data_IF_519276125928
#
_entry.id   IF_519276125928
#
_cell.length_a   1.000
_cell.length_b   1.000
_cell.length_c   1.000
_cell.angle_alpha   90.00
_cell.angle_beta   90.00
_cell.angle_gamma   90.00
#
_symmetry.space_group_name_H-M   'P 1'
#
loop_
_entity.id
_entity.type
_entity.pdbx_description
1 polymer ?
#
# COMPACT_ATOMS: atom_id res chain seq x y z
N UNK A 1 -29.20 14.34 -17.99
CA UNK A 1 -30.01 13.78 -17.33
C UNK A 1 -29.82 13.02 -15.96
N UNK A 2 -30.31 13.47 -14.95
CA UNK A 2 -29.32 13.08 -13.63
C UNK A 2 -29.86 11.34 -13.74
N UNK A 3 -27.92 10.88 -13.87
CA UNK A 3 -27.65 9.73 -13.72
C UNK A 3 -28.00 9.49 -12.22
N UNK A 4 -29.03 8.70 -11.79
CA UNK A 4 -29.42 7.86 -10.69
C UNK A 4 -28.06 7.63 -9.90
N UNK A 5 -28.19 8.11 -8.81
CA UNK A 5 -27.28 7.63 -7.81
C UNK A 5 -27.48 6.25 -6.95
N UNK A 6 -28.56 5.68 -7.08
CA UNK A 6 -28.70 4.70 -7.06
C UNK A 6 -28.27 3.43 -7.80
N UNK A 7 -28.19 3.91 -9.34
CA UNK A 7 -27.49 2.88 -10.40
C UNK A 7 -26.12 2.58 -9.94
N UNK A 8 -25.63 4.26 -9.87
CA UNK A 8 -23.91 4.06 -9.33
C UNK A 8 -23.95 3.33 -8.31
N UNK A 9 -24.72 3.03 -6.94
CA UNK A 9 -24.88 2.44 -5.85
C UNK A 9 -24.83 0.87 -6.78
N UNK A 10 -25.66 0.57 -7.29
CA UNK A 10 -26.07 -0.89 -7.44
C UNK A 10 -24.79 -1.44 -8.24
N UNK A 11 -24.06 -0.68 -8.66
CA UNK A 11 -22.95 -1.11 -9.86
C UNK A 11 -21.44 -1.25 -8.79
N UNK A 12 -21.04 -0.69 -7.75
CA UNK A 12 -20.11 -0.67 -6.84
C UNK A 12 -20.33 -2.03 -5.67
N UNK A 13 -21.51 -3.03 -5.87
CA UNK A 13 -21.49 -4.04 -4.90
C UNK A 13 -20.46 -5.05 -4.55
N UNK A 14 -19.43 -4.90 -6.02
CA UNK A 14 -18.67 -6.34 -6.05
C UNK A 14 -17.30 -6.09 -6.18
N UNK A 15 -16.69 -5.63 -5.76
CA UNK A 15 -15.41 -4.83 -6.14
C UNK A 15 -14.12 -6.01 -5.88
N UNK A 16 -13.09 -5.71 -6.55
CA UNK A 16 -11.61 -6.40 -6.22
C UNK A 16 -10.84 -5.66 -5.73
N UNK A 17 -9.82 -5.72 -4.80
CA UNK A 17 -9.16 -4.93 -4.44
C UNK A 17 -7.89 -5.21 -4.84
N UNK A 18 -7.07 -3.96 -4.89
CA UNK A 18 -5.99 -4.09 -5.77
C UNK A 18 -4.89 -2.57 -4.40
N UNK A 19 -4.55 -3.24 -3.65
CA UNK A 19 -3.57 -2.13 -2.45
C UNK A 19 -2.21 -2.70 -2.38
N UNK A 20 -1.49 -1.47 -2.54
CA UNK A 20 0.38 -0.90 -2.66
C UNK A 20 0.43 -0.48 -1.04
N UNK A 21 1.38 -0.81 -0.41
CA UNK A 21 2.14 0.00 0.75
C UNK A 21 0.60 0.65 1.59
N UNK A 22 0.83 2.16 1.70
CA UNK A 22 -0.20 2.65 2.81
C UNK A 22 -1.77 2.44 1.98
N UNK A 23 -1.59 1.94 0.41
CA UNK A 23 -3.15 1.40 -0.19
C UNK A 23 -3.51 0.53 0.50
N UNK A 24 -2.77 -0.43 0.88
CA UNK A 24 -3.23 -1.72 1.50
C UNK A 24 -4.14 -1.24 3.31
N UNK A 25 -3.76 -0.59 4.12
CA UNK A 25 -4.41 -0.68 5.30
C UNK A 25 -5.35 0.21 5.23
N UNK A 26 -4.85 1.61 4.58
CA UNK A 26 -6.12 2.89 4.58
C UNK A 26 -7.72 1.69 3.20
N UNK A 27 -7.16 0.80 2.62
CA UNK A 27 -8.32 0.38 1.52
C UNK A 27 -9.44 -0.33 2.46
N UNK A 28 -8.22 -1.46 2.76
CA UNK A 28 -8.65 -2.40 3.73
C UNK A 28 -9.27 -1.78 4.89
N UNK A 29 -8.92 -0.85 5.82
CA UNK A 29 -9.84 -0.02 6.66
C UNK A 29 -11.28 0.63 5.94
N UNK A 30 -11.22 0.95 4.68
CA UNK A 30 -12.25 1.51 4.28
C UNK A 30 -12.86 0.44 3.66
N UNK A 31 -12.82 -0.77 3.49
CA UNK A 31 -13.59 -1.98 3.12
C UNK A 31 -13.93 -2.40 4.31
N UNK A 32 -13.58 -2.73 5.38
CA UNK A 32 -14.22 -3.01 6.77
C UNK A 32 -15.82 -2.75 7.23
N UNK A 33 -15.86 -1.19 6.59
CA UNK A 33 -16.93 -0.61 7.00
C UNK A 33 -18.51 -0.97 6.15
N UNK A 34 -17.85 -1.79 5.00
CA UNK A 34 -18.75 -2.46 3.77
C UNK A 34 -18.27 -3.38 3.42
N UNK A 35 -18.09 -4.64 4.46
CA UNK A 35 -17.66 -6.07 4.19
C UNK A 35 -17.67 -7.01 2.77
N UNK A 36 -19.31 -6.59 2.68
CA UNK A 36 -19.73 -6.78 1.13
C UNK A 36 -19.52 -6.65 0.23
N UNK A 37 -18.90 -5.93 -0.08
CA UNK A 37 -18.61 -4.96 -1.10
C UNK A 37 -17.13 -5.66 -1.46
N UNK A 38 -16.22 -6.56 -0.47
CA UNK A 38 -15.33 -6.91 -1.35
C UNK A 38 -15.06 -8.48 -1.46
N UNK A 39 -14.91 -8.84 -2.70
CA UNK A 39 -14.81 -10.19 -3.57
C UNK A 39 -13.61 -11.02 -3.48
N UNK A 40 -13.14 -9.99 -4.40
CA UNK A 40 -11.29 -10.53 -3.63
C UNK A 40 -10.20 -9.80 -3.62
N UNK A 41 -9.13 -10.05 -3.44
CA UNK A 41 -7.96 -8.80 -3.61
C UNK A 41 -6.77 -9.23 -4.22
N UNK A 42 -5.93 -8.73 -4.56
CA UNK A 42 -4.19 -8.34 -5.02
C UNK A 42 -3.50 -7.66 -4.50
N UNK A 43 -2.52 -8.20 -3.76
CA UNK A 43 -1.44 -7.35 -2.25
C UNK A 43 -0.95 -7.67 -3.23
N UNK A 44 -0.08 -6.10 -2.76
CA UNK A 44 1.68 -5.98 -3.15
C UNK A 44 2.65 -4.82 -1.89
N UNK A 45 3.13 -5.80 -1.67
CA UNK A 45 4.44 -4.93 -0.92
C UNK A 45 3.25 -3.92 0.15
N UNK A 46 3.04 -4.50 1.13
CA UNK A 46 1.88 -3.86 1.98
C UNK A 46 1.69 -4.61 3.65
N UNK A 47 1.40 -3.96 4.20
CA UNK A 47 1.31 -4.50 5.62
C UNK A 47 -0.05 -4.39 6.46
N UNK A 48 -0.33 -5.05 6.98
CA UNK A 48 -1.82 -5.36 8.10
C UNK A 48 -1.47 -5.48 9.63
N UNK A 49 -0.32 -6.04 9.95
CA UNK A 49 -0.31 -5.88 11.07
C UNK A 49 0.12 -5.22 11.98
N UNK A 50 -0.31 -4.81 13.18
CA UNK A 50 -0.26 -4.01 13.99
C UNK A 50 1.13 -4.42 14.90
N UNK A 51 1.73 -3.50 15.27
CA UNK A 51 3.35 -3.83 15.88
C UNK A 51 2.49 -4.21 17.04
N UNK A 52 3.27 -5.09 17.61
CA UNK A 52 3.19 -5.88 18.75
C UNK A 52 4.41 -5.35 19.97
N UNK A 53 5.27 -4.73 19.47
CA UNK A 53 6.35 -4.23 20.30
C UNK A 53 6.84 -2.77 19.27
N UNK A 54 8.35 -2.38 20.08
CA UNK A 54 8.63 -1.14 19.52
C UNK A 54 9.63 -1.61 18.37
N UNK A 55 9.28 -1.24 17.35
CA UNK A 55 9.56 -1.61 15.87
C UNK A 55 10.86 -0.23 15.35
N UNK A 56 11.85 -1.16 14.91
CA UNK A 56 13.28 -0.22 14.61
C UNK A 56 12.63 0.04 12.98
N UNK A 57 12.06 1.77 12.97
CA UNK A 57 11.70 1.88 11.93
C UNK A 57 12.90 2.20 10.84
N UNK A 58 13.14 2.42 9.37
CA UNK A 58 14.12 2.77 8.68
C UNK A 58 14.86 4.43 9.47
N UNK A 59 16.17 4.39 9.08
CA UNK A 59 17.05 5.77 9.41
C UNK A 59 16.15 7.04 8.63
N UNK A 60 15.26 7.00 7.55
CA UNK A 60 14.82 7.99 7.08
C UNK A 60 13.16 8.18 8.08
N UNK A 61 12.51 7.50 8.42
CA UNK A 61 11.49 7.28 9.27
C UNK A 61 11.90 8.04 10.29
N UNK A 62 12.87 7.22 11.38
CA UNK A 62 13.22 8.26 12.51
C UNK A 62 13.49 9.59 12.49
N UNK A 63 14.39 10.21 11.89
CA UNK A 63 14.64 11.26 11.24
C UNK A 63 13.74 12.30 11.18
N UNK A 64 11.94 11.53 10.22
CA UNK A 64 11.30 12.48 10.04
C UNK A 64 10.60 12.44 10.84
N UNK A 65 10.45 11.76 11.90
CA UNK A 65 9.35 11.79 13.59
C UNK A 65 10.16 12.84 14.47
N UNK A 66 11.46 12.98 14.28
CA UNK A 66 11.88 13.99 15.00
C UNK A 66 11.22 15.57 14.81
N UNK A 67 11.03 16.04 15.62
CA UNK A 67 10.59 17.67 15.52
C UNK A 67 11.20 18.51 14.82
N UNK A 68 11.13 19.49 13.97
CA UNK A 68 11.89 20.44 13.11
C UNK A 68 12.72 19.78 12.19
N UNK A 69 13.57 18.64 12.31
CA UNK A 69 14.04 17.96 11.60
C UNK A 69 13.45 17.27 10.23
N UNK A 70 11.93 16.64 10.39
CA UNK A 70 11.90 16.19 9.75
C UNK A 70 10.80 17.25 8.31
N UNK A 71 10.56 18.16 9.09
CA UNK A 71 9.70 19.58 8.35
C UNK A 71 11.23 20.34 7.34
N UNK A 72 12.33 20.28 8.00
CA UNK A 72 13.52 21.07 7.26
C UNK A 72 13.71 19.75 6.18
N UNK A 73 14.32 18.39 6.42
CA UNK A 73 14.29 17.04 5.71
C UNK A 73 13.18 17.79 4.34
N UNK A 74 11.88 17.02 4.74
CA UNK A 74 10.94 16.58 3.68
C UNK A 74 10.33 18.27 2.99
N UNK A 75 10.53 19.17 3.61
CA UNK A 75 9.95 20.94 3.18
C UNK A 75 11.09 21.18 2.12
N UNK A 76 12.32 21.53 2.57
CA UNK A 76 12.87 22.17 2.11
C UNK A 76 14.16 21.80 1.53
N UNK A 77 14.83 20.21 1.94
CA UNK A 77 16.00 19.92 1.68
C UNK A 77 15.76 19.02 0.48
N UNK A 78 15.16 18.40 0.51
CA UNK A 78 15.03 16.89 -0.18
C UNK A 78 13.50 17.03 -0.96
N UNK A 79 13.68 16.54 -2.24
CA UNK A 79 12.70 15.70 -3.28
C UNK A 79 12.56 14.71 -2.62
N UNK A 80 11.28 14.20 -2.14
CA UNK A 80 11.14 12.38 -2.12
C UNK A 80 11.15 11.85 -2.78
N UNK A 81 10.80 12.20 -4.31
CA UNK A 81 10.46 11.73 -5.79
C UNK A 81 11.66 11.57 -6.45
N UNK A 82 12.63 12.14 -6.24
CA UNK A 82 13.82 11.89 -6.93
C UNK A 82 14.73 10.80 -6.32
N UNK A 83 14.57 10.39 -4.92
CA UNK A 83 14.98 9.18 -4.39
C UNK A 83 14.01 7.72 -4.47
N UNK A 84 13.27 8.17 -5.15
CA UNK A 84 12.28 6.56 -5.19
C UNK A 84 12.90 5.81 -6.13
N UNK A 85 14.03 6.52 -7.18
CA UNK A 85 14.54 5.25 -8.37
C UNK A 85 15.77 4.37 -6.90
N UNK A 86 15.95 4.76 -5.73
CA UNK A 86 16.97 3.72 -4.83
C UNK A 86 15.94 2.89 -3.83
N UNK A 87 14.79 2.63 -4.51
CA UNK A 87 13.73 1.86 -3.71
C UNK A 87 13.30 0.85 -4.47
N UNK A 88 13.72 0.74 -6.20
CA UNK A 88 13.08 0.16 -7.08
C UNK A 88 14.75 -1.23 -7.49
N UNK A 89 14.01 -1.97 -8.01
CA UNK A 89 14.45 -2.91 -8.15
C UNK A 89 15.19 -2.90 -9.23
N UNK A 90 15.03 -2.18 -10.33
CA UNK A 90 15.46 -1.92 -11.73
C UNK A 90 15.52 -0.48 -11.50
N UNK A 91 16.57 0.58 -11.14
CA UNK A 91 16.48 2.04 -10.66
C UNK A 91 16.14 2.52 -12.18
N UNK A 92 16.38 1.68 -13.21
CA UNK A 92 16.00 2.41 -14.61
C UNK A 92 14.53 2.51 -14.63
N UNK A 93 13.61 1.84 -14.36
CA UNK A 93 12.53 1.84 -14.17
C UNK A 93 11.72 3.25 -13.92
N UNK A 94 12.25 3.91 -13.04
CA UNK A 94 12.43 5.20 -12.13
C UNK A 94 13.13 6.49 -13.39
N UNK A 95 11.82 6.63 -14.24
CA UNK A 95 12.40 7.55 -15.54
C UNK A 95 11.80 9.25 -15.44
N UNK A 96 12.79 10.44 -15.60
CA UNK A 96 12.57 11.69 -14.85
C UNK A 96 11.15 12.13 -15.49
N UNK A 97 9.84 11.38 -16.10
CA UNK A 97 8.70 11.31 -16.41
C UNK A 97 7.97 11.20 -15.25
N UNK A 98 8.34 9.66 -14.42
CA UNK A 98 7.54 9.21 -13.30
C UNK A 98 7.59 10.49 -12.55
N UNK A 99 8.94 10.79 -12.15
CA UNK A 99 9.49 11.59 -11.13
C UNK A 99 8.67 12.60 -10.97
N UNK A 100 8.27 13.43 -12.25
CA UNK A 100 7.06 14.70 -12.06
C UNK A 100 5.91 14.28 -12.30
N UNK A 101 5.22 13.03 -12.23
CA UNK A 101 3.94 12.89 -12.80
C UNK A 101 3.61 12.37 -11.42
N UNK A 102 4.49 11.78 -10.51
CA UNK A 102 4.12 11.35 -9.01
C UNK A 102 4.45 12.11 -7.98
N UNK A 103 5.45 13.10 -8.22
CA UNK A 103 5.78 14.78 -7.71
C UNK A 103 5.03 15.40 -7.91
N UNK A 104 4.10 15.91 -9.20
CA UNK A 104 3.22 17.04 -9.76
C UNK A 104 2.02 17.09 -8.47
N UNK A 105 1.14 16.27 -8.08
CA UNK A 105 -0.10 16.52 -7.31
C UNK A 105 0.59 17.02 -5.81
N UNK A 106 1.79 16.14 -5.71
CA UNK A 106 2.38 17.42 -4.27
C UNK A 106 2.83 18.75 -4.16
N UNK A 107 3.68 18.35 -5.45
CA UNK A 107 4.78 19.35 -5.35
C UNK A 107 3.93 20.91 -5.81
N UNK A 108 3.16 20.97 -6.96
CA UNK A 108 2.32 21.83 -7.27
C UNK A 108 1.38 22.17 -6.17
N UNK A 109 0.69 21.41 -5.42
CA UNK A 109 -0.77 22.28 -4.57
C UNK A 109 0.28 22.90 -2.86
N UNK A 110 1.71 22.34 -3.56
CA UNK A 110 2.33 23.28 -2.20
C UNK A 110 2.42 22.80 -0.85
N UNK A 111 1.58 20.95 -0.65
CA UNK A 111 1.59 20.61 0.16
C UNK A 111 2.41 19.28 0.27
N UNK A 112 3.70 20.18 0.54
CA UNK A 112 4.78 18.76 1.25
C UNK A 112 4.23 18.49 2.47
N UNK A 113 3.55 19.00 3.32
CA UNK A 113 3.08 18.39 4.62
C UNK A 113 2.52 16.98 4.21
N UNK A 114 1.88 16.64 3.46
CA UNK A 114 1.06 15.32 3.39
C UNK A 114 2.53 14.06 3.23
N UNK A 115 3.33 14.12 2.40
CA UNK A 115 3.94 13.24 2.21
C UNK A 115 5.05 13.38 4.01
N UNK A 116 5.22 14.33 4.40
CA UNK A 116 5.56 14.13 6.15
C UNK A 116 4.56 13.38 7.03
N UNK A 117 3.58 14.08 6.64
CA UNK A 117 2.43 13.59 7.62
C UNK A 117 2.31 12.25 7.31
N UNK A 118 2.03 11.44 6.19
CA UNK A 118 2.19 9.48 5.47
C UNK A 118 2.88 9.15 6.41
N UNK A 119 4.25 9.68 6.60
CA UNK A 119 6.04 8.88 7.01
C UNK A 119 5.55 9.16 8.40
N UNK A 120 5.36 9.94 9.00
CA UNK A 120 4.97 10.07 10.88
C UNK A 120 3.27 9.19 10.86
N UNK A 121 2.57 8.99 10.09
CA UNK A 121 1.99 7.93 10.77
C UNK A 121 2.07 6.42 10.72
N UNK A 122 3.61 6.35 10.09
CA UNK A 122 3.96 4.89 9.91
C UNK A 122 4.20 4.09 11.82
N UNK A 123 3.47 3.23 12.50
CA UNK A 123 2.89 2.98 13.87
C UNK A 123 4.61 2.25 14.11
N UNK A 124 5.45 2.59 14.95
CA UNK A 124 6.35 2.53 15.33
C UNK A 124 6.37 1.48 16.75
N UNK A 125 5.21 1.46 17.59
CA UNK A 125 5.27 0.38 18.69
C UNK A 125 3.80 0.48 19.02
N UNK A 126 3.20 -0.31 19.67
CA UNK A 126 1.83 -0.58 20.14
C UNK A 126 0.80 0.82 20.83
N UNK A 127 1.80 1.81 21.35
CA UNK A 127 1.79 2.55 21.67
C UNK A 127 1.28 4.41 20.72
N UNK A 128 1.58 3.93 19.82
CA UNK A 128 1.41 4.55 18.34
C UNK A 128 -0.13 5.14 18.22
N UNK A 129 -0.59 5.94 18.30
CA UNK A 129 -1.77 6.67 18.03
C UNK A 129 -2.94 5.87 16.75
N UNK A 130 -2.30 5.56 15.43
CA UNK A 130 -2.30 4.35 14.66
C UNK A 130 -2.62 3.50 15.11
N UNK A 131 -1.75 2.41 16.09
CA UNK A 131 -1.58 1.29 16.64
C UNK A 131 -3.06 0.41 16.68
N UNK A 132 -4.15 1.18 17.42
CA UNK A 132 -5.25 0.82 17.34
C UNK A 132 -6.04 0.64 16.12
N UNK A 133 -5.81 1.68 15.01
CA UNK A 133 -6.70 0.99 13.72
C UNK A 133 -5.90 0.23 12.87
N UNK A 134 -4.77 0.30 13.09
CA UNK A 134 -3.85 -1.03 12.46
C UNK A 134 -4.53 -2.54 12.82
N UNK A 135 -4.83 -2.49 14.04
CA UNK A 135 -5.52 -3.59 14.52
C UNK A 135 -6.52 -3.93 14.07
N UNK A 136 -7.58 -2.92 14.40
CA UNK A 136 -8.63 -3.27 13.98
C UNK A 136 -8.69 -3.80 12.06
N UNK A 137 -7.82 -3.39 11.48
CA UNK A 137 -7.50 -3.22 10.07
C UNK A 137 -7.01 -5.41 10.26
N UNK A 138 -6.09 -5.67 10.92
CA UNK A 138 -5.79 -6.67 10.74
C UNK A 138 -6.70 -7.85 11.24
N UNK A 139 -7.29 -7.85 12.38
CA UNK A 139 -8.36 -8.22 12.57
C UNK A 139 -9.24 -8.80 11.56
N UNK A 140 -9.60 -7.39 10.56
CA UNK A 140 -10.38 -7.53 9.95
C UNK A 140 -9.74 -8.78 8.51
N UNK A 141 -9.20 -8.22 8.49
CA UNK A 141 -7.89 -9.12 7.14
C UNK A 141 -8.09 -10.19 7.47
N UNK A 142 -7.98 -10.61 8.60
CA UNK A 142 -7.82 -12.44 9.06
C UNK A 142 -8.95 -12.79 9.13
N UNK A 143 -9.95 -12.03 8.87
CA UNK A 143 -11.44 -12.63 9.03
C UNK A 143 -11.86 -12.66 7.71
N UNK A 144 -11.26 -13.08 6.51
CA UNK A 144 -11.59 -12.53 5.04
C UNK A 144 -11.73 -14.14 4.62
N UNK A 145 -12.55 -14.51 4.15
CA UNK A 145 -12.83 -15.74 3.43
C UNK A 145 -13.29 -15.76 1.65
N UNK A 146 -12.16 -14.51 1.37
CA UNK A 146 -12.38 -14.20 -0.43
C UNK A 146 -10.85 -14.97 -0.94
N UNK A 147 -10.88 -15.18 -2.31
CA UNK A 147 -9.96 -14.88 -2.77
C UNK A 147 -8.64 -13.89 -2.95
N UNK A 148 -7.87 -14.43 -2.75
CA UNK A 148 -6.94 -13.28 -2.60
C UNK A 148 -5.29 -13.89 -3.52
N UNK A 149 -4.75 -12.92 -4.17
CA UNK A 149 -3.43 -13.13 -4.53
C UNK A 149 -2.29 -12.50 -4.48
N UNK A 150 -1.20 -12.62 -4.32
CA UNK A 150 0.08 -11.81 -3.15
C UNK A 150 0.81 -11.76 -4.80
N UNK A 151 1.26 -10.16 -4.71
CA UNK A 151 2.58 -10.06 -5.68
C UNK A 151 3.78 -8.98 -5.23
N UNK A 152 4.80 -9.79 -5.14
CA UNK A 152 5.90 -9.37 -4.23
C UNK A 152 7.17 -9.04 -4.62
N UNK A 153 7.60 -7.70 -4.79
CA UNK A 153 8.83 -7.16 -4.68
C UNK A 153 9.92 -7.88 -3.93
N UNK A 154 10.55 -8.36 -4.05
CA UNK A 154 11.97 -9.05 -2.83
C UNK A 154 12.72 -8.57 -2.84
N UNK A 155 12.73 -7.14 -3.77
CA UNK A 155 13.93 -6.11 -3.95
C UNK A 155 13.78 -4.92 -3.20
N UNK A 156 12.53 -4.92 -2.46
CA UNK A 156 11.87 -3.71 -1.90
C UNK A 156 12.67 -3.60 -0.44
N UNK A 157 13.16 -2.23 0.03
CA UNK A 157 13.88 -2.08 0.65
C UNK A 157 13.17 -1.61 2.03
N UNK A 158 11.52 -1.46 1.38
CA UNK A 158 10.69 -0.87 2.63
C UNK A 158 10.01 -2.44 3.22
N UNK A 159 9.57 -2.74 2.66
CA UNK A 159 8.40 -3.69 2.61
C UNK A 159 8.53 -5.30 2.32
N UNK A 160 9.86 -5.64 1.26
CA UNK A 160 10.32 -6.79 1.00
C UNK A 160 10.04 -7.61 2.15
N UNK A 161 10.81 -7.75 3.68
CA UNK A 161 11.08 -8.11 4.10
C UNK A 161 9.66 -8.86 5.08
N UNK A 162 8.48 -7.92 4.38
CA UNK A 162 7.16 -8.15 5.32
C UNK A 162 5.83 -9.69 4.51
N UNK A 163 6.41 -10.43 3.60
CA UNK A 163 6.32 -11.19 2.78
C UNK A 163 5.41 -12.54 4.06
N UNK A 164 6.42 -13.21 4.85
CA UNK A 164 5.80 -14.06 5.73
C UNK A 164 4.61 -13.74 6.44
N UNK A 165 4.55 -12.62 7.19
CA UNK A 165 3.72 -11.84 7.86
C UNK A 165 2.38 -11.65 6.53
N UNK A 166 2.43 -11.37 5.57
CA UNK A 166 1.38 -11.81 4.47
C UNK A 166 0.68 -12.69 4.09
N UNK A 167 1.80 -13.69 4.29
CA UNK A 167 1.34 -15.38 3.91
C UNK A 167 0.60 -16.05 5.02
N UNK A 168 0.86 -15.38 6.00
CA UNK A 168 -0.12 -15.69 7.11
C UNK A 168 -1.44 -15.30 7.40
N UNK A 169 -1.28 -13.75 7.18
CA UNK A 169 -2.50 -12.97 6.89
C UNK A 169 -3.61 -14.05 5.85
N UNK A 170 -3.08 -14.42 4.57
CA UNK A 170 -3.43 -15.03 3.04
C UNK A 170 -3.13 -15.91 3.27
N UNK A 171 -2.89 -17.26 4.37
CA UNK A 171 -2.41 -19.25 3.66
C UNK A 171 -2.98 -19.58 2.76
N UNK A 172 -3.69 -19.32 1.96
CA UNK A 172 -4.26 -19.68 0.77
C UNK A 172 -4.09 -19.26 -0.48
N UNK A 173 -3.55 -17.68 -0.37
CA UNK A 173 -3.07 -17.21 -1.65
C UNK A 173 -1.71 -17.15 -2.21
N UNK A 174 -1.94 -17.52 -3.71
CA UNK A 174 -0.46 -17.78 -4.54
C UNK A 174 -0.05 -16.69 -4.25
N UNK A 175 1.24 -16.90 -4.42
CA UNK A 175 2.50 -15.89 -3.81
C UNK A 175 3.22 -15.91 -5.15
N UNK A 176 3.12 -14.50 -5.97
CA UNK A 176 3.75 -14.03 -7.23
C UNK A 176 5.16 -13.31 -6.41
N UNK A 177 6.55 -14.24 -6.27
CA UNK A 177 7.83 -13.73 -6.12
C UNK A 177 8.41 -12.95 -7.38
N UNK A 178 8.39 -11.76 -7.30
CA UNK A 178 9.49 -10.49 -8.33
C UNK A 178 10.69 -10.04 -7.92
N UNK A 179 11.78 -9.94 -8.66
CA UNK A 179 12.81 -8.53 -8.65
C UNK A 179 12.65 -7.51 -8.41
N UNK A 180 11.31 -6.92 -8.08
CA UNK A 180 11.40 -5.71 -8.39
C UNK A 180 11.63 -4.90 -6.42
N UNK A 181 11.34 -3.63 -6.83
CA UNK A 181 11.23 -2.76 -5.94
C UNK A 181 10.38 -2.43 -5.26
N UNK A 182 10.02 -1.42 -4.80
CA UNK A 182 8.94 -0.71 -3.84
C UNK A 182 7.48 -0.51 -4.87
N UNK A 183 7.57 0.25 -5.10
CA UNK A 183 7.03 0.52 -6.55
C UNK A 183 6.71 -0.96 -7.60
N UNK A 184 6.08 -1.94 -7.45
CA UNK A 184 5.99 -2.62 -8.29
C UNK A 184 5.20 -2.51 -9.53
N UNK A 185 3.98 -1.68 -9.64
CA UNK A 185 3.12 -1.14 -11.19
C UNK A 185 4.03 -0.86 -11.92
N UNK A 186 5.47 -0.29 -11.72
CA UNK A 186 6.53 0.47 -12.58
C UNK A 186 7.63 -0.91 -13.30
N UNK A 187 7.62 -1.95 -12.59
CA UNK A 187 8.64 -3.03 -12.81
C UNK A 187 8.11 -4.18 -13.42
N UNK A 188 6.64 -4.58 -12.81
CA UNK A 188 5.85 -5.67 -12.83
C UNK A 188 4.44 -5.54 -13.36
N UNK A 189 4.05 -4.84 -14.13
CA UNK A 189 2.77 -4.61 -13.90
C UNK A 189 2.10 -5.91 -15.16
N UNK A 190 2.74 -6.64 -15.43
CA UNK A 190 1.87 -7.96 -16.21
C UNK A 190 1.35 -8.60 -15.28
N UNK A 191 2.45 -8.96 -14.34
CA UNK A 191 2.30 -10.21 -13.23
C UNK A 191 1.43 -9.00 -12.40
N UNK A 192 1.08 -8.11 -11.90
CA UNK A 192 -0.06 -7.74 -11.17
C UNK A 192 -1.35 -7.61 -12.33
N UNK A 193 -1.05 -7.29 -13.44
CA UNK A 193 -2.75 -7.66 -14.24
C UNK A 193 -2.64 -9.10 -14.73
N UNK A 194 -2.08 -10.15 -14.53
CA UNK A 194 -2.73 -11.67 -14.37
C UNK A 194 -3.10 -11.69 -12.95
N UNK A 195 -2.34 -11.33 -12.06
CA UNK A 195 -2.96 -11.95 -10.32
C UNK A 195 -4.37 -11.14 -10.39
N UNK A 196 -4.13 -9.88 -10.69
CA UNK A 196 -6.19 -9.45 -11.64
C UNK A 196 -6.83 -9.96 -12.30
N UNK A 197 -6.33 -10.56 -13.67
CA UNK A 197 -7.33 -11.76 -14.37
C UNK A 197 -7.90 -12.55 -13.81
N UNK A 198 -6.96 -13.34 -12.72
CA UNK A 198 -6.89 -14.57 -12.02
C UNK A 198 -8.05 -14.60 -10.92
N UNK A 199 -8.33 -13.45 -10.43
CA UNK A 199 -9.05 -12.94 -9.31
C UNK A 199 -10.20 -12.66 -9.93
N UNK A 200 -10.50 -12.18 -10.60
CA UNK A 200 -11.81 -11.72 -11.79
C UNK A 200 -12.50 -12.87 -12.40
N UNK A 201 -11.67 -14.19 -12.35
CA UNK A 201 -11.94 -15.31 -13.16
C UNK A 201 -12.38 -16.28 -11.95
N UNK A 202 -12.05 -16.31 -10.99
CA UNK A 202 -12.27 -16.83 -9.45
C UNK A 202 -13.70 -16.65 -8.67
N UNK A 203 -14.20 -14.86 -8.62
CA UNK A 203 -15.16 -14.63 -8.66
C UNK A 203 -16.39 -14.62 -9.42
N UNK A 204 -15.95 -14.12 -11.00
CA UNK A 204 -17.31 -14.64 -11.52
C UNK A 204 -17.60 -15.81 -11.85
N UNK A 205 -16.93 -17.43 -10.98
CA UNK A 205 -17.28 -18.59 -11.37
C UNK A 205 -18.06 -19.10 -10.01
N UNK A 206 -17.96 -17.88 -9.23
CA UNK A 206 -19.42 -18.22 -7.62
C UNK A 206 -20.58 -17.89 -7.59
#
# INVERSE_FOLDING_TARGET
HPVDRRQRQMCIRDSIYAGQDWGGPIGMGALSLSPEMLKGAVLMNTVFNAPKEKADLTPMHARVKTPILGELLVELLFNPFEQLARVQGDPSSWSDELIRLYGKPVLESGNSKATLSMMRMVPDGPDHENAVAMKSIEEYVQSLQIPAEIVWGMNDPILGKGLPAMEENFPNAPVTRTEAGHFLQEEVAIEIANALLRIIDQVERK
#
